data_IF_617852174416
#
_entry.id   IF_617852174416
#
_cell.length_a   1.000
_cell.length_b   1.000
_cell.length_c   1.000
_cell.angle_alpha   90.00
_cell.angle_beta   90.00
_cell.angle_gamma   90.00
#
_symmetry.space_group_name_H-M   'P 1'
#
loop_
_entity.id
_entity.type
_entity.pdbx_description
1 polymer ?
#
# COMPACT_ATOMS: atom_id res chain seq x y z
N UNK A 1 16.95 -7.94 3.82
CA UNK A 1 16.34 -7.75 2.20
C UNK A 1 15.13 -6.84 2.07
N UNK A 2 15.33 -5.39 1.20
CA UNK A 2 14.35 -5.06 1.03
C UNK A 2 13.42 -4.86 0.11
N UNK A 3 14.04 -5.58 -0.71
CA UNK A 3 12.74 -5.83 -1.90
C UNK A 3 11.16 -6.16 -1.61
N UNK A 4 10.61 -5.76 -1.97
CA UNK A 4 8.90 -6.06 -1.52
C UNK A 4 9.08 -7.67 -1.83
N UNK A 5 8.72 -8.34 -1.81
CA UNK A 5 8.39 -10.29 -1.63
C UNK A 5 6.92 -10.33 -3.24
N UNK A 6 6.47 -9.15 -3.33
CA UNK A 6 5.48 -9.10 -4.31
C UNK A 6 6.40 -8.57 -5.44
N UNK A 7 7.60 -8.23 -5.97
CA UNK A 7 8.47 -7.81 -7.03
C UNK A 7 8.28 -9.05 -7.98
N UNK A 8 7.44 -8.86 -8.68
CA UNK A 8 7.74 -10.28 -9.99
C UNK A 8 8.93 -9.27 -11.26
N UNK A 9 10.11 -9.73 -10.50
CA UNK A 9 11.06 -8.97 -11.14
C UNK A 9 12.56 -9.89 -11.17
N UNK A 10 13.41 -9.64 -12.31
CA UNK A 10 14.47 -10.53 -12.62
C UNK A 10 15.76 -9.59 -11.77
N UNK A 11 16.38 -10.74 -10.85
CA UNK A 11 17.21 -9.51 -10.35
C UNK A 11 19.00 -10.04 -10.44
N UNK A 12 19.43 -9.09 -10.86
CA UNK A 12 21.35 -9.62 -11.35
C UNK A 12 21.70 -9.01 -9.92
N UNK A 13 22.79 -9.53 -9.28
CA UNK A 13 23.52 -8.90 -8.59
C UNK A 13 25.18 -8.81 -9.24
N UNK A 14 25.47 -7.93 -8.77
CA UNK A 14 27.05 -7.49 -9.27
C UNK A 14 27.81 -6.82 -7.67
N UNK A 15 28.99 -7.06 -7.64
CA UNK A 15 30.21 -7.08 -6.34
C UNK A 15 30.57 -5.81 -6.18
N UNK A 16 30.62 -5.31 -7.60
CA UNK A 16 31.84 -4.13 -7.76
C UNK A 16 31.34 -3.77 -9.21
N UNK A 17 32.10 -2.12 -9.15
CA UNK A 17 31.77 -1.17 -10.50
C UNK A 17 31.88 -1.72 -12.07
N UNK A 18 33.12 -3.00 -12.00
CA UNK A 18 33.58 -3.59 -12.76
C UNK A 18 32.44 -4.65 -13.55
N UNK A 19 32.27 -5.44 -12.60
CA UNK A 19 31.18 -6.50 -13.25
C UNK A 19 29.75 -5.90 -13.07
N UNK A 20 29.86 -4.88 -12.59
CA UNK A 20 28.46 -4.16 -13.10
C UNK A 20 28.21 -3.77 -14.41
N UNK A 21 29.62 -3.16 -15.05
CA UNK A 21 29.68 -3.03 -16.50
C UNK A 21 29.47 -4.23 -17.38
N UNK A 22 30.37 -4.68 -16.85
CA UNK A 22 29.87 -6.55 -18.08
C UNK A 22 28.76 -6.91 -18.01
N UNK A 23 27.77 -7.04 -17.04
CA UNK A 23 26.37 -6.90 -17.18
C UNK A 23 25.52 -6.01 -17.65
N UNK A 24 25.96 -4.52 -17.43
CA UNK A 24 25.37 -3.79 -18.76
C UNK A 24 25.46 -3.98 -19.71
N UNK A 25 26.76 -4.22 -20.43
CA UNK A 25 26.89 -4.59 -21.44
C UNK A 25 26.46 -5.66 -22.46
N UNK A 26 26.61 -7.02 -21.53
CA UNK A 26 25.47 -8.42 -21.75
C UNK A 26 24.05 -8.24 -21.81
N UNK A 27 23.24 -7.42 -21.19
CA UNK A 27 21.79 -7.43 -20.66
C UNK A 27 21.39 -5.72 -20.37
N UNK A 28 19.76 -5.57 -21.01
CA UNK A 28 19.56 -4.37 -20.95
C UNK A 28 18.60 -4.41 -19.47
N UNK A 29 19.20 -3.38 -18.53
CA UNK A 29 18.73 -3.37 -17.08
C UNK A 29 17.19 -1.87 -17.29
N UNK A 30 16.49 -2.34 -16.35
CA UNK A 30 15.34 -1.01 -16.00
C UNK A 30 15.69 -0.03 -15.16
N UNK A 31 16.69 -0.96 -14.11
CA UNK A 31 16.79 0.17 -13.28
C UNK A 31 18.42 -0.91 -12.44
N UNK A 32 19.30 0.43 -11.76
CA UNK A 32 20.31 -0.18 -11.55
C UNK A 32 19.69 0.86 -9.70
N UNK A 33 20.37 -0.16 -8.76
CA UNK A 33 20.53 0.61 -7.41
C UNK A 33 22.29 0.25 -7.25
N UNK A 34 22.91 1.27 -7.30
CA UNK A 34 24.50 1.80 -7.09
C UNK A 34 25.13 1.80 -5.80
N UNK A 35 25.85 1.05 -5.33
CA UNK A 35 26.83 1.69 -3.69
C UNK A 35 28.08 2.87 -4.54
N UNK A 36 28.24 3.81 -3.49
CA UNK A 36 29.13 4.82 -3.95
C UNK A 36 30.33 3.75 -3.29
N UNK A 37 30.74 3.12 -1.97
CA UNK A 37 31.71 2.26 -1.57
C UNK A 37 31.75 0.92 -1.30
N UNK A 38 32.31 0.40 -2.69
CA UNK A 38 32.52 -0.60 -3.41
C UNK A 38 34.24 -0.90 -3.80
N UNK A 39 34.69 -1.83 -3.63
CA UNK A 39 35.94 -2.34 -3.72
C UNK A 39 36.20 -2.40 -5.24
N UNK A 40 37.58 -2.05 -5.28
CA UNK A 40 38.18 -2.28 -6.73
C UNK A 40 37.86 -0.90 -7.90
N UNK A 41 36.74 -1.01 -7.87
CA UNK A 41 35.57 0.30 -8.58
C UNK A 41 34.70 0.93 -8.06
N UNK A 42 34.91 1.40 -7.76
CA UNK A 42 33.82 2.57 -6.91
C UNK A 42 32.34 3.29 -7.71
N UNK A 43 31.40 4.01 -7.05
CA UNK A 43 29.99 3.86 -7.62
C UNK A 43 30.37 5.08 -8.68
N UNK A 44 31.19 6.25 -8.18
CA UNK A 44 31.42 7.50 -8.92
C UNK A 44 32.43 7.35 -10.17
N UNK A 45 32.96 6.18 -10.48
CA UNK A 45 33.80 5.64 -11.53
C UNK A 45 32.57 4.77 -12.35
N UNK A 46 32.12 3.95 -11.73
CA UNK A 46 31.15 3.13 -12.72
C UNK A 46 29.96 4.32 -13.17
N UNK A 47 29.55 5.03 -12.83
CA UNK A 47 28.35 6.03 -13.22
C UNK A 47 28.98 7.13 -14.41
N UNK A 48 30.84 7.20 -14.00
CA UNK A 48 31.56 8.30 -15.12
C UNK A 48 31.58 7.22 -16.32
N UNK A 49 31.94 5.77 -16.24
CA UNK A 49 31.99 5.10 -17.37
C UNK A 49 30.66 4.29 -18.19
N UNK A 50 29.24 4.54 -17.40
CA UNK A 50 28.19 4.54 -18.00
C UNK A 50 27.98 5.92 -19.10
N UNK A 51 27.98 6.88 -18.18
CA UNK A 51 28.05 8.42 -19.28
C UNK A 51 29.47 8.30 -20.23
N UNK A 52 30.37 7.55 -20.39
CA UNK A 52 30.89 7.55 -21.57
C UNK A 52 30.47 6.65 -22.63
N UNK A 53 29.57 5.52 -22.20
CA UNK A 53 29.70 4.49 -22.44
C UNK A 53 28.28 4.40 -23.43
N UNK A 54 27.54 6.07 -23.24
CA UNK A 54 26.28 6.37 -23.26
C UNK A 54 24.76 5.42 -23.09
N UNK A 55 24.81 5.08 -22.07
CA UNK A 55 23.81 3.54 -21.44
C UNK A 55 23.10 4.89 -20.47
N UNK A 56 21.53 4.42 -20.37
CA UNK A 56 20.51 5.10 -20.12
C UNK A 56 19.66 4.65 -18.97
N UNK A 57 20.21 3.39 -18.56
CA UNK A 57 19.76 2.21 -17.50
C UNK A 57 20.26 3.50 -15.94
N UNK A 58 18.59 4.26 -15.84
CA UNK A 58 17.98 4.81 -14.52
C UNK A 58 18.76 4.42 -13.46
N UNK A 59 19.75 5.17 -12.48
CA UNK A 59 20.43 4.40 -11.56
C UNK A 59 20.14 5.32 -10.57
N UNK A 60 19.92 4.52 -9.27
CA UNK A 60 19.93 4.99 -8.03
C UNK A 60 20.88 4.40 -6.93
N UNK A 61 21.62 5.49 -6.53
CA UNK A 61 22.53 5.59 -6.10
C UNK A 61 21.75 5.34 -4.44
N UNK A 62 23.01 4.09 -3.85
CA UNK A 62 22.12 3.68 -2.41
C UNK A 62 23.44 3.76 -1.35
N UNK A 63 23.80 4.46 -0.73
CA UNK A 63 25.09 5.05 0.11
C UNK A 63 24.83 5.15 1.78
N UNK A 64 25.83 5.19 2.72
CA UNK A 64 25.76 5.76 3.69
C UNK A 64 26.73 6.78 3.38
N UNK A 65 27.06 7.74 2.63
CA UNK A 65 27.88 8.74 2.80
C UNK A 65 26.44 9.80 1.68
N UNK A 66 25.98 10.63 2.80
CA UNK A 66 24.91 11.59 2.57
C UNK A 66 25.51 13.21 2.71
N UNK A 67 26.88 13.43 2.24
CA UNK A 67 26.99 14.77 1.99
C UNK A 67 26.75 15.19 0.67
N UNK A 68 26.49 16.37 1.10
CA UNK A 68 25.62 16.98 -0.28
C UNK A 68 26.69 17.19 -1.24
N UNK A 69 27.78 17.20 -1.35
CA UNK A 69 28.80 17.12 -2.44
C UNK A 69 28.91 16.03 -2.73
N UNK A 70 28.39 14.79 -2.40
CA UNK A 70 28.65 13.14 -2.93
C UNK A 70 27.19 13.47 -3.66
N UNK A 71 26.10 13.95 -3.43
CA UNK A 71 25.07 14.09 -3.85
C UNK A 71 25.06 14.73 -4.81
N UNK A 72 25.44 16.09 -5.27
CA UNK A 72 25.43 17.08 -6.26
C UNK A 72 26.63 16.23 -7.36
N UNK A 73 27.61 15.49 -6.98
CA UNK A 73 28.49 14.72 -7.70
C UNK A 73 27.58 13.61 -8.69
N UNK A 74 27.16 12.88 -7.82
CA UNK A 74 26.43 11.65 -8.44
C UNK A 74 25.14 12.00 -9.18
N UNK A 75 24.50 13.09 -9.28
CA UNK A 75 23.55 13.81 -9.61
C UNK A 75 24.14 14.34 -11.01
N UNK A 76 24.87 15.00 -11.14
CA UNK A 76 26.24 15.31 -12.21
C UNK A 76 26.70 14.43 -13.39
N UNK A 77 26.67 13.14 -12.39
CA UNK A 77 27.06 11.70 -13.59
C UNK A 77 26.12 11.16 -14.16
N UNK A 78 24.82 11.76 -13.48
CA UNK A 78 23.46 11.15 -14.17
C UNK A 78 22.90 10.31 -13.67
N UNK A 79 23.13 10.20 -12.05
CA UNK A 79 22.28 9.26 -11.31
C UNK A 79 20.52 10.38 -11.34
N UNK A 80 19.47 9.10 -11.08
CA UNK A 80 18.47 9.66 -11.06
C UNK A 80 17.48 9.91 -9.46
N UNK A 81 18.08 9.20 -8.69
CA UNK A 81 17.78 9.31 -7.64
C UNK A 81 19.08 9.11 -6.57
N UNK A 82 18.69 9.37 -4.97
CA UNK A 82 19.78 9.42 -4.46
C UNK A 82 19.12 8.70 -3.00
N UNK A 83 19.10 7.81 -2.30
CA UNK A 83 18.97 6.86 -0.96
C UNK A 83 19.71 6.99 0.24
N UNK A 84 19.89 7.21 1.29
CA UNK A 84 20.58 6.65 2.42
C UNK A 84 20.34 5.25 2.73
N UNK A 85 21.19 4.81 3.45
CA UNK A 85 21.24 2.98 3.62
C UNK A 85 20.98 3.35 5.36
N UNK A 86 20.00 2.28 5.85
CA UNK A 86 19.64 1.27 4.40
C UNK A 86 18.38 2.35 4.51
N UNK A 87 18.18 1.71 2.80
CA UNK A 87 17.08 2.38 2.06
C UNK A 87 15.81 1.84 2.73
N UNK A 88 14.59 2.59 2.87
CA UNK A 88 13.28 2.19 3.18
C UNK A 88 12.50 2.37 2.13
N UNK A 89 11.80 0.85 2.49
CA UNK A 89 10.44 0.67 1.83
C UNK A 89 9.84 1.10 0.96
N UNK A 90 9.01 2.19 1.22
CA UNK A 90 8.75 3.54 0.52
C UNK A 90 9.38 4.23 0.20
N UNK A 91 10.69 4.37 0.16
CA UNK A 91 11.51 5.05 -0.74
C UNK A 91 11.87 4.20 -2.15
N UNK A 92 12.36 2.76 -1.75
CA UNK A 92 12.05 1.85 -2.54
C UNK A 92 11.26 1.72 -4.16
N UNK A 93 9.61 1.58 -3.19
CA UNK A 93 8.73 1.68 -3.89
C UNK A 93 8.41 3.13 -5.19
N UNK A 94 8.87 3.91 -4.56
CA UNK A 94 8.75 5.60 -4.53
C UNK A 94 9.87 5.58 -6.09
N UNK A 95 11.46 5.18 -5.86
CA UNK A 95 11.66 4.70 -6.90
C UNK A 95 11.20 4.30 -8.19
N UNK A 96 10.78 2.68 -7.98
CA UNK A 96 10.32 2.06 -9.03
C UNK A 96 9.71 2.67 -9.35
N UNK A 97 8.19 3.14 -9.02
CA UNK A 97 7.45 3.34 -9.23
C UNK A 97 7.51 4.95 -10.89
N UNK A 98 8.54 5.76 -9.72
CA UNK A 98 9.08 7.18 -10.71
C UNK A 98 10.09 6.46 -11.88
N UNK A 99 10.87 5.32 -11.93
CA UNK A 99 11.85 5.13 -13.09
C UNK A 99 11.52 3.33 -13.35
N UNK A 100 10.60 2.91 -13.40
CA UNK A 100 10.34 1.56 -14.18
C UNK A 100 8.68 1.82 -14.21
N UNK A 101 7.93 2.48 -13.70
CA UNK A 101 6.46 2.73 -14.27
C UNK A 101 6.45 3.61 -15.47
N UNK A 102 6.02 3.54 -16.51
CA UNK A 102 6.24 4.44 -17.40
C UNK A 102 5.23 5.57 -17.42
N UNK A 103 5.68 6.92 -17.52
CA UNK A 103 4.49 7.74 -17.81
C UNK A 103 3.05 7.47 -18.29
N UNK A 104 1.87 7.64 -17.39
CA UNK A 104 0.70 7.31 -18.23
C UNK A 104 0.74 7.75 -19.40
N UNK A 105 0.78 6.99 -20.45
CA UNK A 105 0.63 7.55 -21.98
C UNK A 105 -1.08 7.73 -21.93
N UNK A 106 -1.65 8.50 -22.49
CA UNK A 106 -2.76 8.67 -22.38
C UNK A 106 -3.50 7.61 -23.22
N UNK A 107 -4.35 6.72 -22.48
CA UNK A 107 -4.75 5.73 -23.24
C UNK A 107 -5.52 6.74 -24.00
N UNK A 108 -5.80 5.79 -25.44
CA UNK A 108 -7.09 5.93 -25.80
C UNK A 108 -8.10 5.29 -25.05
N UNK A 109 -8.77 6.34 -24.42
CA UNK A 109 -9.68 5.57 -23.23
C UNK A 109 -10.75 4.76 -24.61
N UNK A 110 -10.60 4.01 -25.29
CA UNK A 110 -12.20 3.13 -25.53
C UNK A 110 -12.81 2.85 -24.29
N UNK A 111 -13.98 3.52 -24.27
CA UNK A 111 -14.92 3.25 -22.87
C UNK A 111 -14.91 1.46 -22.49
N UNK A 112 -14.27 1.37 -21.78
CA UNK A 112 -14.23 -0.03 -21.34
C UNK A 112 -15.66 0.00 -20.35
N UNK A 113 -16.81 -0.15 -20.98
CA UNK A 113 -17.66 -0.10 -20.05
C UNK A 113 -17.89 -1.26 -19.12
N UNK A 114 -17.13 -0.66 -18.36
CA UNK A 114 -16.69 -1.02 -16.49
C UNK A 114 -18.59 -1.67 -16.17
N UNK A 115 -18.57 -2.91 -16.17
CA UNK A 115 -20.03 -2.88 -15.60
C UNK A 115 -19.54 -3.23 -13.72
N UNK A 116 -20.08 -2.14 -13.57
CA UNK A 116 -20.08 -1.25 -12.05
C UNK A 116 -20.91 -2.96 -11.33
N UNK A 117 -20.17 -2.98 -10.58
CA UNK A 117 -20.84 -4.12 -9.86
C UNK A 117 -22.14 -3.44 -9.07
N UNK A 118 -23.32 -4.68 -9.14
CA UNK A 118 -24.83 -3.70 -8.75
C UNK A 118 -24.14 -4.14 -7.27
N UNK A 119 -24.33 -3.02 -6.51
CA UNK A 119 -24.09 -3.10 -5.04
C UNK A 119 -25.29 -3.19 -4.74
N UNK A 120 -25.66 -4.43 -4.00
CA UNK A 120 -27.23 -4.53 -3.12
C UNK A 120 -26.67 -4.03 -1.95
N UNK A 121 -28.22 -3.48 -1.40
CA UNK A 121 -28.14 -2.54 -0.07
C UNK A 121 -27.59 -3.21 1.22
N UNK A 122 -27.68 -4.86 1.07
CA UNK A 122 -26.81 -5.24 2.53
C UNK A 122 -25.44 -5.17 2.31
N UNK A 123 -25.05 -5.18 1.30
CA UNK A 123 -23.54 -5.36 0.75
C UNK A 123 -22.83 -3.67 1.19
N UNK A 124 -23.49 -3.04 1.12
CA UNK A 124 -23.73 -1.61 1.66
C UNK A 124 -23.95 -1.35 3.06
N UNK A 125 -24.57 -1.94 3.72
CA UNK A 125 -25.01 -1.70 4.97
C UNK A 125 -23.89 -2.89 5.70
N UNK A 126 -23.17 -4.15 5.50
CA UNK A 126 -22.49 -4.41 5.57
C UNK A 126 -20.91 -3.63 6.02
N UNK A 127 -20.94 -2.96 4.47
CA UNK A 127 -19.86 -1.80 4.77
C UNK A 127 -19.57 -0.64 5.92
N UNK A 128 -20.98 -0.26 5.84
CA UNK A 128 -21.33 0.79 7.37
C UNK A 128 -21.39 0.15 8.11
N UNK A 129 -21.39 -1.03 8.50
CA UNK A 129 -21.50 -1.84 10.00
C UNK A 129 -19.61 -2.02 9.97
N UNK A 130 -18.81 -2.36 9.37
CA UNK A 130 -17.36 -2.55 9.26
C UNK A 130 -16.80 -1.68 9.98
N UNK A 131 -17.34 -0.40 8.52
CA UNK A 131 -16.31 0.60 9.25
C UNK A 131 -17.13 1.59 11.03
N UNK A 132 -17.80 1.11 11.00
CA UNK A 132 -18.49 1.96 12.62
C UNK A 132 -18.21 0.78 13.61
N UNK A 133 -18.27 -0.25 13.57
CA UNK A 133 -17.19 -1.59 14.75
C UNK A 133 -16.13 -1.04 14.80
N UNK A 134 -15.50 -0.73 13.65
CA UNK A 134 -13.67 -0.39 13.67
C UNK A 134 -13.73 0.68 14.59
N UNK A 135 -14.33 1.85 14.29
CA UNK A 135 -14.38 3.22 14.79
C UNK A 135 -14.92 3.36 16.53
N UNK A 136 -15.58 2.87 16.87
CA UNK A 136 -16.11 2.35 17.77
C UNK A 136 -15.01 1.41 18.81
N UNK A 137 -14.21 0.64 18.39
CA UNK A 137 -13.34 -0.74 18.73
C UNK A 137 -12.07 0.46 19.16
N UNK A 138 -11.83 1.03 18.11
CA UNK A 138 -10.59 1.80 18.41
C UNK A 138 -10.73 2.81 19.38
N UNK A 139 -11.64 3.64 19.95
CA UNK A 139 -12.09 4.10 20.64
C UNK A 139 -11.92 3.61 22.19
N UNK A 140 -12.72 2.48 22.19
CA UNK A 140 -12.74 1.50 23.35
C UNK A 140 -11.27 1.02 23.51
N UNK A 141 -10.59 0.49 22.47
CA UNK A 141 -9.06 0.27 22.53
C UNK A 141 -8.36 1.24 23.57
N UNK A 142 -8.23 2.23 23.02
CA UNK A 142 -7.59 3.76 23.63
C UNK A 142 -8.11 4.14 25.13
N UNK A 143 -9.48 3.80 25.39
CA UNK A 143 -9.79 4.59 26.56
C UNK A 143 -9.58 3.31 27.84
N UNK A 144 -9.18 2.01 27.38
CA UNK A 144 -8.78 0.41 28.30
C UNK A 144 -7.61 0.15 28.28
N UNK A 145 -7.13 0.70 27.27
CA UNK A 145 -5.48 0.05 27.13
C UNK A 145 -5.38 -1.74 26.70
N UNK A 146 -6.53 -1.78 26.14
CA UNK A 146 -6.83 -3.27 25.40
C UNK A 146 -6.84 -3.47 24.08
N UNK A 147 -6.61 -4.08 23.42
CA UNK A 147 -6.69 -5.20 22.52
C UNK A 147 -7.92 -5.53 21.87
N UNK A 148 -9.15 -4.98 21.37
CA UNK A 148 -9.78 -5.32 21.01
C UNK A 148 -10.49 -6.12 19.54
N UNK A 149 -10.84 -7.41 19.54
CA UNK A 149 -10.95 -8.12 18.60
C UNK A 149 -12.43 -8.06 18.01
N UNK A 150 -12.38 -7.88 16.20
CA UNK A 150 -13.55 -7.60 15.71
C UNK A 150 -13.84 -8.40 14.98
N UNK A 151 -14.99 -9.07 15.64
CA UNK A 151 -15.89 -9.92 14.38
C UNK A 151 -16.20 -9.03 13.13
N UNK A 152 -16.39 -9.82 12.18
CA UNK A 152 -16.89 -9.67 11.25
C UNK A 152 -18.58 -9.45 11.26
N UNK A 153 -19.19 -8.36 10.93
CA UNK A 153 -20.82 -8.34 11.33
C UNK A 153 -21.71 -9.14 10.57
N UNK A 154 -22.73 -9.52 10.72
CA UNK A 154 -23.93 -10.16 10.01
C UNK A 154 -24.96 -9.28 10.06
N UNK A 155 -24.99 -9.16 8.53
CA UNK A 155 -25.97 -8.25 8.21
C UNK A 155 -26.98 -8.56 7.27
N UNK A 156 -28.50 -8.89 7.63
CA UNK A 156 -29.24 -9.44 7.12
C UNK A 156 -31.16 -8.67 6.44
N UNK A 157 -31.61 -8.37 6.04
CA UNK A 157 -32.83 -7.63 5.52
C UNK A 157 -33.88 -8.55 6.13
N UNK A 158 -34.87 -8.08 6.47
CA UNK A 158 -35.97 -8.82 6.95
C UNK A 158 -36.88 -7.50 6.65
N UNK A 159 -37.95 -8.90 6.28
CA UNK A 159 -39.49 -8.17 5.88
C UNK A 159 -40.30 -7.47 7.40
N UNK A 160 -40.89 -6.72 7.41
CA UNK A 160 -41.63 -6.45 8.69
C UNK A 160 -42.42 -7.33 9.86
N UNK A 161 -42.79 -8.18 8.78
CA UNK A 161 -43.61 -9.34 9.88
C UNK A 161 -42.83 -10.12 9.68
N UNK A 162 -41.06 -10.61 9.36
CA UNK A 162 -40.45 -11.61 9.95
C UNK A 162 -39.92 -10.95 11.33
N UNK A 163 -39.48 -9.38 11.62
CA UNK A 163 -39.13 -8.78 12.67
C UNK A 163 -40.05 -8.81 13.69
N UNK A 164 -41.61 -8.46 13.21
CA UNK A 164 -42.57 -8.63 14.13
C UNK A 164 -42.48 -9.93 14.96
N UNK A 165 -42.85 -10.83 14.31
CA UNK A 165 -42.82 -12.27 14.57
C UNK A 165 -41.53 -12.07 15.44
N UNK A 166 -40.50 -12.20 15.24
CA UNK A 166 -39.49 -12.42 16.38
C UNK A 166 -39.77 -11.50 17.72
N UNK A 167 -39.79 -10.47 17.83
CA UNK A 167 -40.17 -9.91 18.77
C UNK A 167 -41.02 -9.67 19.65
N UNK A 168 -42.30 -10.59 19.12
CA UNK A 168 -43.27 -10.94 19.66
C UNK A 168 -42.99 -12.34 20.62
N UNK A 169 -42.18 -13.44 19.68
CA UNK A 169 -41.71 -14.42 20.55
C UNK A 169 -40.75 -14.06 21.43
N UNK A 170 -40.06 -13.24 21.47
CA UNK A 170 -38.83 -12.93 22.82
C UNK A 170 -39.92 -12.35 23.98
N UNK A 171 -41.06 -11.15 23.63
CA UNK A 171 -41.43 -10.87 24.15
C UNK A 171 -42.74 -11.59 25.39
N UNK A 172 -42.90 -12.79 24.64
CA UNK A 172 -43.56 -13.81 25.47
C UNK A 172 -42.30 -14.73 25.99
N UNK A 173 -41.34 -14.77 26.48
CA UNK A 173 -40.10 -15.49 27.41
C UNK A 173 -40.12 -14.76 28.50
N UNK A 174 -40.42 -14.99 29.91
CA UNK A 174 -40.31 -14.30 30.66
C UNK A 174 -38.96 -13.31 31.56
N UNK A 175 -37.74 -14.01 30.64
CA UNK A 175 -36.41 -13.85 31.01
C UNK A 175 -35.72 -12.83 30.21
N UNK A 176 -36.42 -11.83 29.03
CA UNK A 176 -35.86 -11.23 28.05
C UNK A 176 -35.43 -9.57 28.33
N UNK A 177 -34.70 -9.19 28.79
CA UNK A 177 -34.85 -7.51 28.66
C UNK A 177 -34.15 -7.12 27.70
N UNK A 178 -35.03 -6.06 26.71
CA UNK A 178 -34.43 -4.81 26.23
C UNK A 178 -34.04 -3.56 26.17
N UNK A 179 -32.88 -2.99 25.68
CA UNK A 179 -32.67 -1.88 25.61
C UNK A 179 -32.41 -1.26 23.92
N UNK A 180 -33.79 -0.15 24.53
CA UNK A 180 -33.52 0.44 22.72
C UNK A 180 -32.96 1.73 22.64
N UNK A 181 -32.14 1.99 21.34
CA UNK A 181 -31.43 3.63 21.69
C UNK A 181 -31.58 4.12 19.96
N UNK A 182 -32.21 4.81 19.72
CA UNK A 182 -32.43 6.22 18.84
C UNK A 182 -31.08 6.21 18.25
N UNK A 183 -30.22 6.61 17.05
CA UNK A 183 -29.31 6.94 16.70
C UNK A 183 -29.37 7.67 14.88
N UNK A 184 -28.53 8.95 15.20
CA UNK A 184 -28.62 9.33 13.59
C UNK A 184 -27.44 10.49 13.36
N UNK A 185 -27.13 9.95 11.87
CA UNK A 185 -26.22 10.77 11.58
C UNK A 185 -25.48 9.77 9.87
N UNK A 186 -24.59 11.09 9.26
CA UNK A 186 -24.12 10.74 7.51
C UNK A 186 -25.35 10.02 7.32
N UNK A 187 -26.51 10.51 7.01
CA UNK A 187 -27.53 10.30 6.29
C UNK A 187 -28.36 8.85 6.49
N UNK A 188 -27.41 8.11 7.77
CA UNK A 188 -28.86 7.32 7.90
C UNK A 188 -29.15 7.37 9.74
N UNK A 189 -30.40 6.75 9.60
CA UNK A 189 -31.27 7.05 11.20
C UNK A 189 -31.84 5.69 11.45
N UNK A 190 -31.98 5.05 12.55
CA UNK A 190 -32.23 3.92 13.49
C UNK A 190 -32.24 3.63 14.66
N UNK A 191 -32.50 2.58 15.13
CA UNK A 191 -32.58 2.27 16.22
C UNK A 191 -31.10 0.96 17.03
N UNK A 192 -30.77 1.44 17.95
CA UNK A 192 -29.88 -0.05 18.46
C UNK A 192 -30.93 -0.54 19.68
N UNK A 193 -30.85 -2.20 19.14
CA UNK A 193 -31.99 -3.39 20.22
C UNK A 193 -30.51 -3.97 20.69
N UNK A 194 -30.77 -3.84 22.01
CA UNK A 194 -30.33 -5.31 22.29
C UNK A 194 -30.72 -5.70 23.11
N UNK A 195 -30.79 -6.93 23.24
CA UNK A 195 -31.49 -7.77 24.01
C UNK A 195 -30.80 -9.01 25.11
N UNK A 196 -31.21 -8.85 25.99
CA UNK A 196 -30.18 -9.72 27.15
C UNK A 196 -31.23 -10.34 27.89
#
# INVERSE_FOLDING_TARGET
>A
RSLPATLNADITFAIHGKNALEELEKNEFKLMFLDLTMPEMDGFETLEHMQRLGDKTPVVVVSGDIQPKAKERVFALGAKAFSQKPIAKDELKKALKELVEPEPRPQIITPVSIELPILRRRDIYMEVANVSIGRAADALARHFDVFVQLPLPNVNIFEVSELHMALRDLASHDNVSGVCQGFCGEGIAGEALVIL
#
